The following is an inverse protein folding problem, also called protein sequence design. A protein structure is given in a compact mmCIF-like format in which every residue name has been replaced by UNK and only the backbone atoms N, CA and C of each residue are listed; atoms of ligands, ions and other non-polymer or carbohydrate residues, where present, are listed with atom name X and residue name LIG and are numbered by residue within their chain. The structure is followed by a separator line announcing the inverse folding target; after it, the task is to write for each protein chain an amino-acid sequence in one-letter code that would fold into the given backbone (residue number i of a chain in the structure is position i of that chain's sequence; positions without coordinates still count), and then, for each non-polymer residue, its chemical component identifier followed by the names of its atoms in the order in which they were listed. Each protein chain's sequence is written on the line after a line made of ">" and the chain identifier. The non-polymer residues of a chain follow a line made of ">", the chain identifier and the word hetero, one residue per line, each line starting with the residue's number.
data_IF_716306345410
#
_entry.id   IF_716306345410
#
_cell.length_a   1.000
_cell.length_b   1.000
_cell.length_c   1.000
_cell.angle_alpha   90.00
_cell.angle_beta   90.00
_cell.angle_gamma   90.00
#
_symmetry.space_group_name_H-M   'P 1'
#
loop_
_entity.id
_entity.type
_entity.pdbx_description
1 polymer ?
#
# COMPACT_ATOMS: atom_id res chain seq x y z
N UNK A 1 -2.05 2.21 4.64
CA UNK A 1 -2.67 0.61 3.66
C UNK A 1 -4.20 0.87 3.20
N UNK A 2 -4.27 0.67 1.97
CA UNK A 2 -5.45 1.07 1.53
C UNK A 2 -6.30 0.25 1.46
N UNK A 3 -6.00 -1.00 0.65
CA UNK A 3 -6.82 -2.43 0.51
C UNK A 3 -5.93 -3.63 0.61
N UNK A 4 -6.31 -4.78 1.10
CA UNK A 4 -5.72 -5.83 0.83
C UNK A 4 -6.48 -7.00 -0.34
N UNK A 5 -5.70 -7.49 -1.12
CA UNK A 5 -6.18 -8.46 -2.08
C UNK A 5 -5.93 -10.15 -1.30
N UNK A 6 -6.32 -10.75 -1.24
CA UNK A 6 -6.09 -12.19 -0.78
C UNK A 6 -5.16 -12.72 -1.35
N UNK A 7 -5.30 -12.89 -2.46
CA UNK A 7 -4.06 -13.34 -3.80
C UNK A 7 -4.33 -12.37 -5.12
N UNK A 8 -2.97 -12.30 -5.85
CA UNK A 8 -3.51 -11.71 -6.80
C UNK A 8 -4.32 -11.43 -8.07
N UNK A 9 -4.67 -10.26 -7.90
CA UNK A 9 -6.34 -9.61 -8.77
C UNK A 9 -6.59 -9.30 -9.55
N UNK A 10 -4.69 -8.78 -10.22
CA UNK A 10 -4.51 -7.60 -11.28
C UNK A 10 -4.20 -8.80 -13.01
N UNK A 11 -4.10 -8.27 -13.93
CA UNK A 11 -4.35 -8.91 -15.16
C UNK A 11 -2.56 -9.52 -15.10
N UNK A 12 -2.65 -10.59 -15.90
CA UNK A 12 -1.42 -11.14 -16.47
C UNK A 12 0.03 -10.35 -16.84
N UNK A 13 -0.80 -9.52 -18.09
CA UNK A 13 0.27 -8.14 -18.57
C UNK A 13 0.69 -7.39 -17.97
N UNK A 14 -0.05 -6.92 -16.90
CA UNK A 14 0.37 -6.05 -16.03
C UNK A 14 1.70 -7.07 -14.94
N UNK A 15 1.05 -8.29 -14.25
CA UNK A 15 2.36 -8.99 -14.05
C UNK A 15 3.79 -9.29 -14.31
N UNK A 16 3.62 -9.59 -15.50
CA UNK A 16 4.80 -9.39 -16.72
C UNK A 16 5.40 -8.39 -16.91
N UNK A 17 4.69 -7.19 -17.09
CA UNK A 17 5.96 -5.86 -17.20
C UNK A 17 6.31 -4.93 -16.25
N UNK A 18 5.25 -5.65 -14.30
CA UNK A 18 5.95 -4.71 -13.40
C UNK A 18 6.38 -5.47 -12.38
N UNK A 19 5.90 -6.97 -12.17
CA UNK A 19 6.61 -7.78 -11.63
C UNK A 19 7.78 -8.81 -11.69
N UNK A 20 9.03 -7.41 -11.76
CA UNK A 20 10.40 -8.37 -12.19
C UNK A 20 10.79 -9.35 -11.52
N UNK A 21 10.39 -9.53 -9.55
CA UNK A 21 10.79 -10.57 -8.88
C UNK A 21 9.59 -11.57 -9.04
N UNK A 22 8.65 -11.88 -10.18
CA UNK A 22 7.73 -12.57 -10.15
C UNK A 22 7.42 -13.21 -9.06
N UNK A 23 6.77 -12.65 -7.68
CA UNK A 23 6.53 -12.80 -6.62
C UNK A 23 5.36 -13.85 -6.60
N UNK A 24 5.22 -14.71 -5.56
CA UNK A 24 3.85 -16.05 -5.91
C UNK A 24 2.53 -15.03 -5.97
N UNK A 25 1.99 -15.75 -6.58
CA UNK A 25 0.30 -15.09 -6.99
C UNK A 25 -0.84 -15.74 -5.67
N UNK A 26 -0.32 -16.69 -5.01
CA UNK A 26 -0.85 -17.50 -3.99
C UNK A 26 -0.66 -17.06 -2.68
N UNK A 27 -0.39 -15.45 -2.68
CA UNK A 27 -0.20 -14.74 -1.27
C UNK A 27 -1.01 -13.32 -1.65
N UNK A 28 -0.98 -12.62 -0.64
CA UNK A 28 -1.96 -11.16 -0.34
C UNK A 28 -1.04 -10.26 -0.81
N UNK A 29 -1.84 -9.56 -1.68
CA UNK A 29 -1.11 -8.36 -2.34
C UNK A 29 -1.46 -6.98 -2.03
N UNK A 30 -1.04 -5.92 -1.32
CA UNK A 30 -0.88 -4.75 -0.91
C UNK A 30 -1.35 -3.59 -1.52
N UNK A 31 -2.54 -3.09 -1.49
CA UNK A 31 -2.35 -1.33 -2.60
C UNK A 31 -1.67 -0.53 -1.00
N UNK A 32 -0.49 0.57 -1.57
CA UNK A 32 -0.48 1.16 -0.77
C UNK A 32 -0.20 2.61 -1.43
N UNK A 33 -0.53 3.57 -0.25
CA UNK A 33 -0.20 5.00 -0.59
C UNK A 33 1.27 4.89 -0.46
N UNK A 34 2.02 5.33 -1.53
CA UNK A 34 3.50 5.21 -1.40
C UNK A 34 3.76 6.71 -1.93
N UNK A 35 4.74 7.39 -1.17
CA UNK A 35 5.42 8.87 -1.83
C UNK A 35 6.59 8.55 -2.41
N UNK A 36 7.48 9.16 -3.75
CA UNK A 36 8.48 9.51 -4.24
C UNK A 36 9.32 10.93 -3.77
N UNK A 37 10.20 10.87 -3.08
CA UNK A 37 10.79 11.94 -2.73
C UNK A 37 11.26 13.09 -4.24
N UNK A 38 10.89 12.71 -4.81
CA UNK A 38 10.80 13.48 -6.32
C UNK A 38 9.65 14.14 -7.27
N UNK A 39 8.58 13.27 -7.58
CA UNK A 39 7.35 12.90 -7.75
C UNK A 39 6.45 13.00 -7.26
N UNK A 40 6.36 13.14 -5.90
CA UNK A 40 5.20 13.38 -4.97
C UNK A 40 4.38 11.89 -4.09
N UNK A 41 2.92 12.13 -4.50
CA UNK A 41 2.28 10.54 -3.88
C UNK A 41 1.85 10.01 -5.38
N UNK A 42 1.88 8.61 -5.05
CA UNK A 42 1.26 7.78 -5.89
C UNK A 42 0.39 6.19 -5.20
N UNK A 43 -0.01 5.69 -6.12
CA UNK A 43 -0.91 4.25 -5.45
C UNK A 43 0.18 2.94 -5.60
N UNK A 44 0.85 2.49 -5.04
CA UNK A 44 1.77 1.66 -5.09
C UNK A 44 0.97 -0.82 -4.93
N UNK A 45 1.04 -1.20 -6.02
CA UNK A 45 0.61 -2.17 -5.82
C UNK A 45 1.99 -3.46 -5.71
N UNK A 46 1.74 -3.82 -4.51
CA UNK A 46 3.39 -4.93 -4.30
C UNK A 46 2.88 -5.69 -3.36
N UNK A 47 3.94 -6.74 -3.62
CA UNK A 47 3.61 -8.46 -2.63
C UNK A 47 3.71 -8.26 -1.17
N UNK A 48 3.28 -8.94 -0.53
CA UNK A 48 4.02 -9.10 0.85
C UNK A 48 5.24 -9.34 1.12
N UNK A 49 5.94 -9.95 0.21
CA UNK A 49 7.38 -10.68 0.14
C UNK A 49 8.39 -9.38 -0.19
N UNK A 50 7.74 -8.23 -0.59
CA UNK A 50 8.60 -7.24 -0.97
C UNK A 50 8.39 -5.73 -0.03
N UNK A 51 7.19 -6.23 1.04
CA UNK A 51 7.31 -5.51 2.07
C UNK A 51 8.30 -5.71 3.41
N UNK A 52 8.61 -4.48 3.73
CA UNK A 52 9.71 -4.47 5.01
C UNK A 52 9.15 -3.55 6.02
N UNK A 53 8.92 -3.67 7.10
CA UNK A 53 8.41 -2.97 8.05
C UNK A 53 8.93 -1.49 8.09
N UNK A 54 8.41 -0.56 8.25
CA UNK A 54 8.70 1.02 8.35
C UNK A 54 9.26 1.31 10.24
N UNK A 55 10.34 1.21 10.19
CA UNK A 55 11.06 1.02 11.81
C UNK A 55 10.54 2.45 12.02
N UNK A 56 10.98 3.34 11.60
CA UNK A 56 10.94 5.50 11.80
C UNK A 56 9.62 5.86 11.77
N UNK A 57 8.78 5.02 11.51
CA UNK A 57 6.97 5.67 11.74
C UNK A 57 6.98 7.21 11.38
N UNK A 58 7.01 7.34 10.46
CA UNK A 58 7.30 8.72 9.76
C UNK A 58 5.69 8.82 9.53
N UNK A 59 5.26 10.18 9.57
CA UNK A 59 3.85 10.77 8.98
C UNK A 59 4.16 10.62 7.57
N UNK A 60 3.10 10.26 6.66
CA UNK A 60 3.25 10.28 5.02
C UNK A 60 2.31 10.97 5.49
N UNK A 61 2.78 12.15 4.13
CA UNK A 61 1.62 13.41 3.86
C UNK A 61 1.54 13.08 2.37
N UNK A 62 0.01 12.83 2.62
CA UNK A 62 -0.76 12.46 1.30
C UNK A 62 -2.20 13.31 1.17
N UNK A 63 -2.57 13.70 0.40
CA UNK A 63 -4.18 14.47 0.58
C UNK A 63 -4.84 13.39 0.60
N UNK A 64 -5.07 12.18 0.19
CA UNK A 64 -6.33 11.53 0.49
C UNK A 64 -5.68 10.73 1.80
N UNK A 65 -5.05 10.97 2.53
CA UNK A 65 -4.87 10.51 3.92
C UNK A 65 -5.71 10.92 5.03
N UNK A 66 -5.71 12.19 5.00
CA UNK A 66 -6.91 13.17 5.77
C UNK A 66 -7.85 12.39 5.41
N UNK A 67 -8.61 12.22 4.33
CA UNK A 67 -10.24 11.84 3.70
C UNK A 67 -10.19 10.26 4.29
N UNK A 68 -9.42 9.62 4.28
CA UNK A 68 -9.70 7.98 4.53
C UNK A 68 -9.25 7.60 5.50
N UNK A 69 -7.87 8.25 6.55
CA UNK A 69 -7.57 7.53 7.96
C UNK A 69 -7.45 8.96 8.94
N UNK A 70 -7.50 8.25 9.91
CA UNK A 70 -7.67 9.07 11.36
C UNK A 70 -6.33 9.44 12.10
N UNK A 71 -6.05 9.44 13.31
CA UNK A 71 -4.52 10.45 13.94
C UNK A 71 -3.40 8.97 13.42
N UNK A 72 -2.41 8.86 13.72
CA UNK A 72 -1.39 8.10 13.94
C UNK A 72 -0.86 7.54 14.80
N UNK A 73 -1.12 6.46 15.91
CA UNK A 73 -1.16 6.19 16.67
C UNK A 73 -0.43 4.77 16.73
N UNK A 74 0.58 4.93 17.75
CA UNK A 74 2.13 3.77 17.02
C UNK A 74 2.69 3.26 16.07
N UNK A 75 2.47 4.52 15.23
CA UNK A 75 3.02 4.13 13.80
C UNK A 75 1.84 3.46 12.90
N UNK A 76 0.66 3.41 13.35
CA UNK A 76 -0.05 2.74 12.40
C UNK A 76 -1.74 3.90 12.67
N UNK A 77 -1.50 4.49 11.18
CA UNK A 77 -2.75 5.01 10.86
C UNK A 77 -4.95 4.14 11.05
N UNK A 78 -4.93 5.04 12.11
CA UNK A 78 -6.58 4.61 12.50
C UNK A 78 -7.52 4.63 10.83
N UNK A 79 -7.93 3.41 10.15
CA UNK A 79 -8.97 4.17 9.57
C UNK A 79 -10.36 4.17 10.34
N UNK A 80 -10.56 5.67 9.79
CA UNK A 80 -11.76 6.33 9.67
C UNK A 80 -12.53 5.39 9.42
N UNK A 81 -13.81 4.81 9.98
CA UNK A 81 -14.88 4.02 9.92
C UNK A 81 -15.87 4.75 8.89
N UNK A 82 -15.82 4.00 7.73
CA UNK A 82 -17.16 4.49 7.18
C UNK A 82 -18.14 4.07 8.22
N UNK A 83 -19.10 5.42 8.30
CA UNK A 83 -20.10 5.40 9.04
C UNK A 83 -20.89 4.96 8.09
N UNK A 84 -21.71 4.47 7.99
CA UNK A 84 -22.69 3.74 6.89
C UNK A 84 -24.18 4.76 7.24
#
# INVERSE_FOLDING_TARGET
>A
MVDIDPIYSNGDEWYERVATTRPRKDQPWYHLLAEDGTEGHYLAYVSEQNLVVDEDAEPIIHPELADRFGPLVDGVYQMKQRLN
#
